data_IF_978930070250
#
_entry.id   IF_978930070250
#
_cell.length_a   1.000
_cell.length_b   1.000
_cell.length_c   1.000
_cell.angle_alpha   90.00
_cell.angle_beta   90.00
_cell.angle_gamma   90.00
#
_symmetry.space_group_name_H-M   'P 1'
#
loop_
_entity.id
_entity.type
_entity.pdbx_description
1 polymer ?
#
# COMPACT_ATOMS: atom_id res chain seq x y z
N UNK A 1 -12.73 -5.61 -21.49
CA UNK A 1 -11.95 -6.30 -22.11
C UNK A 1 -12.18 -8.07 -21.74
N UNK A 2 -12.41 -7.91 -20.49
CA UNK A 2 -13.05 -9.33 -19.96
C UNK A 2 -14.45 -9.75 -20.02
N UNK A 3 -15.49 -8.76 -19.60
CA UNK A 3 -16.94 -8.66 -20.15
C UNK A 3 -17.39 -9.03 -21.39
N UNK A 4 -16.36 -8.12 -21.87
CA UNK A 4 -16.69 -8.15 -23.75
C UNK A 4 -16.14 -9.52 -24.28
N UNK A 5 -15.77 -10.47 -23.74
CA UNK A 5 -15.07 -11.55 -24.42
C UNK A 5 -13.65 -11.43 -24.75
N UNK A 6 -12.92 -10.50 -25.06
CA UNK A 6 -11.36 -10.29 -25.60
C UNK A 6 -10.54 -11.03 -25.02
N UNK A 7 -10.47 -11.12 -23.61
CA UNK A 7 -9.36 -11.68 -22.98
C UNK A 7 -10.50 -12.58 -21.60
N UNK A 8 -9.53 -14.07 -20.96
CA UNK A 8 -10.53 -14.38 -20.11
C UNK A 8 -10.12 -13.75 -18.69
N UNK A 9 -9.32 -13.36 -18.77
CA UNK A 9 -8.65 -12.69 -17.22
C UNK A 9 -8.38 -11.58 -17.19
N UNK A 10 -7.78 -11.09 -16.10
CA UNK A 10 -6.54 -9.63 -16.47
C UNK A 10 -5.75 -9.87 -14.92
N UNK A 11 -4.30 -9.47 -14.68
CA UNK A 11 -3.47 -9.28 -13.84
C UNK A 11 -2.85 -8.13 -13.42
N UNK A 12 -3.28 -8.30 -11.93
CA UNK A 12 -2.92 -7.04 -11.38
C UNK A 12 -2.22 -7.03 -10.21
N UNK A 13 -1.43 -5.86 -9.65
CA UNK A 13 -1.16 -5.26 -8.26
C UNK A 13 -2.53 -4.98 -7.89
N UNK A 14 -2.54 -6.24 -6.30
CA UNK A 14 -3.91 -6.15 -5.98
C UNK A 14 -4.00 -4.33 -5.05
N UNK A 15 -2.88 -3.83 -4.82
CA UNK A 15 -3.71 -2.87 -4.12
C UNK A 15 -4.12 -1.63 -5.30
N UNK A 16 -4.17 -1.65 -6.49
CA UNK A 16 -4.59 -1.15 -7.03
C UNK A 16 -5.88 -1.30 -8.08
N UNK A 17 -6.30 -3.09 -7.53
CA UNK A 17 -7.93 -2.83 -7.84
C UNK A 17 -8.44 -2.12 -7.32
N UNK A 18 -9.48 -1.80 -7.21
CA UNK A 18 -10.79 -0.85 -6.49
C UNK A 18 -11.08 -1.51 -6.01
N UNK A 19 -12.19 -1.39 -4.75
CA UNK A 19 -12.72 -2.12 -3.63
C UNK A 19 -14.05 -2.31 -4.52
N UNK A 20 -14.88 -1.77 -5.40
CA UNK A 20 -16.23 -1.87 -5.72
C UNK A 20 -15.65 -2.56 -7.35
N UNK A 21 -16.24 -3.49 -7.59
CA UNK A 21 -16.01 -4.28 -8.50
C UNK A 21 -17.14 -4.21 -9.43
N UNK A 22 -17.14 -4.35 -11.15
CA UNK A 22 -18.41 -4.44 -11.61
C UNK A 22 -19.05 -5.61 -11.82
N UNK A 23 -20.48 -5.66 -11.79
CA UNK A 23 -20.92 -7.28 -11.97
C UNK A 23 -20.56 -8.06 -13.10
N UNK A 24 -20.26 -9.35 -12.34
CA UNK A 24 -19.93 -10.33 -13.48
C UNK A 24 -18.55 -10.48 -13.23
N UNK A 25 -17.55 -9.57 -12.63
CA UNK A 25 -16.40 -10.12 -12.49
C UNK A 25 -16.11 -10.35 -11.03
N UNK A 26 -14.79 -11.26 -11.17
CA UNK A 26 -14.58 -12.40 -9.80
C UNK A 26 -12.91 -12.30 -9.61
N UNK A 27 -12.71 -12.10 -8.20
CA UNK A 27 -11.63 -12.27 -7.61
C UNK A 27 -10.98 -13.62 -7.58
N UNK A 28 -10.45 -14.13 -9.21
CA UNK A 28 -10.16 -15.88 -8.95
C UNK A 28 -9.13 -16.15 -8.69
N UNK A 29 -7.92 -15.49 -8.32
CA UNK A 29 -6.68 -15.98 -7.71
C UNK A 29 -5.98 -14.65 -7.15
N UNK A 30 -5.80 -15.10 -5.90
CA UNK A 30 -4.73 -14.29 -5.23
C UNK A 30 -3.28 -15.53 -4.89
N UNK A 31 -2.51 -14.49 -5.75
CA UNK A 31 -0.97 -15.57 -5.50
C UNK A 31 -0.40 -14.88 -4.30
N UNK A 32 0.50 -15.83 -4.03
CA UNK A 32 1.71 -15.99 -2.27
C UNK A 32 1.90 -14.66 -2.76
N UNK A 33 2.26 -13.48 -1.34
CA UNK A 33 2.36 -12.51 -1.63
C UNK A 33 4.09 -12.45 -1.41
N UNK A 34 4.37 -11.58 -2.21
CA UNK A 34 6.27 -11.38 -1.70
C UNK A 34 6.19 -10.18 -1.07
N UNK A 35 7.35 -9.59 -0.59
CA UNK A 35 7.71 -8.76 0.62
C UNK A 35 6.73 -7.07 0.20
N UNK A 36 5.44 -7.31 1.57
CA UNK A 36 4.70 -6.11 1.21
C UNK A 36 5.15 -5.01 1.52
N UNK A 37 6.68 -4.63 2.07
CA UNK A 37 7.55 -3.77 2.87
C UNK A 37 7.64 -2.65 1.56
N UNK A 38 7.78 -1.32 1.89
CA UNK A 38 8.64 -0.21 1.73
C UNK A 38 9.62 -0.49 1.51
N UNK A 39 10.52 -0.10 0.45
CA UNK A 39 12.58 0.46 0.83
C UNK A 39 12.49 1.56 0.26
N UNK A 40 13.63 1.82 1.08
CA UNK A 40 14.15 3.19 0.78
C UNK A 40 15.31 3.03 0.15
N UNK A 41 15.33 3.43 -1.19
CA UNK A 41 16.75 3.36 -2.43
C UNK A 41 17.58 4.59 -2.19
N UNK A 42 18.93 4.72 -1.42
CA UNK A 42 19.53 5.63 -1.21
C UNK A 42 21.26 5.27 -1.95
N UNK A 43 21.86 6.13 -1.89
CA UNK A 43 23.10 6.32 -2.44
C UNK A 43 24.38 7.04 -1.39
N UNK A 44 23.85 7.68 -0.59
CA UNK A 44 24.86 8.22 0.56
C UNK A 44 24.22 8.13 2.21
N UNK A 45 25.31 8.45 2.67
CA UNK A 45 25.08 8.11 4.05
C UNK A 45 23.45 9.23 4.95
N UNK A 46 22.58 8.30 5.66
CA UNK A 46 21.39 8.87 6.08
C UNK A 46 21.33 10.16 6.61
N UNK A 47 22.76 10.97 6.95
CA UNK A 47 22.80 12.09 7.84
C UNK A 47 23.23 13.19 6.78
N UNK A 48 23.56 12.64 5.60
CA UNK A 48 23.85 13.61 3.94
C UNK A 48 22.28 13.54 3.41
N UNK A 49 21.11 12.76 3.86
CA UNK A 49 19.89 12.52 2.73
C UNK A 49 18.82 14.03 3.35
N UNK A 50 19.01 15.05 2.44
CA UNK A 50 18.20 15.89 2.18
C UNK A 50 16.67 15.98 1.53
N UNK A 51 16.39 15.36 0.76
CA UNK A 51 15.45 15.12 -0.50
C UNK A 51 14.96 13.81 -0.54
N UNK A 52 13.81 13.39 0.13
CA UNK A 52 13.30 11.96 -0.23
C UNK A 52 11.93 12.21 -1.08
N UNK A 53 12.17 11.30 -2.35
CA UNK A 53 11.44 10.88 -3.55
C UNK A 53 9.97 9.96 -3.03
N UNK A 54 9.15 10.81 -3.23
CA UNK A 54 7.85 9.85 -3.04
C UNK A 54 6.53 10.88 -3.99
N UNK A 55 5.67 10.79 -4.25
CA UNK A 55 4.35 10.64 -4.43
C UNK A 55 3.29 10.53 -3.85
N UNK A 56 3.45 9.02 -2.86
CA UNK A 56 2.70 8.61 -2.16
C UNK A 56 2.09 9.06 -0.63
N UNK A 57 0.87 9.78 -0.32
CA UNK A 57 0.66 10.49 0.98
C UNK A 57 1.02 9.93 2.48
N UNK A 58 0.73 8.53 2.44
CA UNK A 58 1.06 7.63 3.03
C UNK A 58 2.54 7.34 3.48
N UNK A 59 3.20 7.20 2.28
CA UNK A 59 4.62 7.25 2.79
C UNK A 59 5.57 8.45 3.55
N UNK A 60 4.85 9.75 2.49
CA UNK A 60 5.15 10.90 3.15
C UNK A 60 4.65 11.14 4.40
N UNK A 61 3.63 11.41 4.95
CA UNK A 61 3.47 11.51 5.71
C UNK A 61 4.14 10.47 7.49
N UNK A 62 4.63 9.18 6.81
CA UNK A 62 5.35 7.73 7.91
C UNK A 62 6.80 8.85 7.86
N UNK A 63 7.16 8.99 6.49
CA UNK A 63 8.57 9.63 6.48
C UNK A 63 8.93 10.84 7.71
N UNK A 64 7.68 12.11 7.31
CA UNK A 64 7.56 12.61 8.07
C UNK A 64 7.77 12.82 9.60
N UNK A 65 6.75 11.97 10.05
CA UNK A 65 6.50 11.06 11.47
C UNK A 65 8.10 11.21 12.00
N UNK A 66 8.66 10.10 10.89
CA UNK A 66 9.89 8.84 11.56
C UNK A 66 10.69 9.95 11.47
N UNK A 67 11.53 11.35 10.45
CA UNK A 67 12.42 11.78 10.72
C UNK A 67 12.19 13.12 10.86
N UNK A 68 11.21 13.62 11.95
CA UNK A 68 10.93 14.65 12.27
C UNK A 68 12.09 15.74 13.20
N UNK A 69 12.66 15.03 13.70
CA UNK A 69 14.12 15.26 14.32
C UNK A 69 15.20 16.18 13.43
N UNK A 70 14.94 15.38 11.84
CA UNK A 70 15.61 16.39 10.79
C UNK A 70 15.11 17.55 9.75
N UNK A 71 15.27 18.86 11.05
CA UNK A 71 14.65 19.90 9.93
C UNK A 71 14.55 20.19 8.44
N UNK A 72 16.09 19.79 7.95
CA UNK A 72 16.47 19.69 6.60
C UNK A 72 16.16 18.35 5.63
N UNK A 73 15.23 17.69 6.12
CA UNK A 73 15.04 16.34 5.48
C UNK A 73 13.43 17.15 5.09
N UNK A 74 12.91 16.94 3.76
CA UNK A 74 11.79 17.26 3.06
C UNK A 74 11.53 16.44 2.27
N UNK A 75 10.15 15.77 2.06
CA UNK A 75 10.10 14.79 0.73
C UNK A 75 9.49 15.60 -0.31
N UNK A 76 9.91 14.84 -1.54
CA UNK A 76 9.62 15.83 -2.86
C UNK A 76 8.73 14.68 -3.87
N UNK A 77 8.14 15.27 -4.28
CA UNK A 77 7.19 14.45 -5.66
C UNK A 77 8.21 14.07 -6.84
N UNK A 78 8.06 12.33 -6.61
CA UNK A 78 8.74 11.81 -7.56
C UNK A 78 7.24 10.16 -8.32
N UNK A 79 7.26 10.75 -9.25
CA UNK A 79 6.68 10.17 -10.89
C UNK A 79 7.19 9.28 -11.73
N UNK A 80 6.45 8.60 -12.00
CA UNK A 80 7.35 7.93 -13.22
C UNK A 80 6.98 5.79 -12.58
N UNK A 81 7.30 5.12 -13.62
CA UNK A 81 7.53 3.60 -13.28
C UNK A 81 8.86 3.79 -12.43
N UNK A 82 9.49 2.56 -12.07
CA UNK A 82 10.73 2.16 -11.59
C UNK A 82 11.63 2.64 -11.82
N UNK A 83 11.70 2.39 -13.38
CA UNK A 83 13.13 2.67 -14.29
C UNK A 83 13.32 4.32 -13.90
N UNK A 84 12.29 4.97 -14.30
CA UNK A 84 12.48 6.79 -14.12
C UNK A 84 12.87 7.16 -12.97
N UNK A 85 12.35 6.75 -12.26
CA UNK A 85 12.61 6.64 -10.21
C UNK A 85 13.96 6.58 -9.53
N UNK A 86 14.60 5.20 -10.53
CA UNK A 86 15.77 5.08 -10.05
C UNK A 86 16.80 5.74 -11.35
N UNK A 87 16.76 6.22 -12.39
CA UNK A 87 17.14 7.13 -12.90
C UNK A 87 17.47 8.34 -12.70
N UNK A 88 16.28 8.77 -11.93
CA UNK A 88 16.39 10.20 -11.29
C UNK A 88 17.12 10.61 -9.84
N UNK A 89 17.21 9.00 -9.38
CA UNK A 89 18.41 8.61 -7.81
C UNK A 89 19.66 8.93 -8.47
N UNK A 90 19.57 8.04 -9.41
CA UNK A 90 21.47 8.17 -10.21
C UNK A 90 21.99 9.30 -10.54
N UNK A 91 21.25 10.04 -11.52
CA UNK A 91 21.50 11.47 -11.75
C UNK A 91 21.20 12.54 -10.68
N UNK A 92 20.94 12.16 -9.18
CA UNK A 92 21.24 12.86 -8.14
C UNK A 92 19.51 14.10 -7.53
N UNK A 93 19.11 13.94 -8.57
CA UNK A 93 17.68 14.64 -8.33
C UNK A 93 16.85 14.84 -6.73
N UNK A 94 16.65 13.27 -6.30
CA UNK A 94 16.69 12.73 -5.21
C UNK A 94 18.10 12.06 -4.65
N UNK A 95 18.35 12.72 -3.10
CA UNK A 95 19.08 11.90 -2.47
C UNK A 95 18.57 10.18 -2.07
N UNK A 96 17.42 10.31 -1.95
CA UNK A 96 16.83 8.75 -1.63
C UNK A 96 15.32 8.69 -2.43
N UNK A 97 14.92 7.11 -3.15
CA UNK A 97 13.50 7.43 -3.18
C UNK A 97 13.00 6.07 -2.29
N UNK A 98 11.70 6.04 -2.10
CA UNK A 98 10.80 5.10 -2.06
C UNK A 98 10.02 4.15 -2.80
N UNK A 99 10.53 3.03 -2.77
CA UNK A 99 9.76 1.89 -3.61
C UNK A 99 8.71 1.18 -3.14
N UNK A 100 8.51 0.29 -3.86
CA UNK A 100 8.08 -0.79 -2.97
C UNK A 100 8.65 -2.16 -3.43
N UNK A 101 9.15 -3.16 -1.66
CA UNK A 101 10.29 -4.40 -2.52
C UNK A 101 9.76 -5.66 -3.13
N UNK A 102 8.36 -5.25 -3.18
CA UNK A 102 7.87 -6.48 -4.09
C UNK A 102 8.27 -6.03 -5.54
N UNK A 103 8.48 -4.84 -6.31
CA UNK A 103 8.67 -4.58 -7.51
C UNK A 103 9.99 -4.55 -7.47
N UNK A 104 10.84 -4.56 -6.83
CA UNK A 104 12.37 -4.61 -6.82
C UNK A 104 12.56 -6.47 -6.91
N UNK A 105 11.99 -6.59 -5.92
CA UNK A 105 12.17 -8.67 -6.35
C UNK A 105 11.86 -8.95 -7.84
N UNK A 106 10.78 -8.38 -8.32
CA UNK A 106 9.90 -9.25 -9.49
C UNK A 106 10.73 -8.65 -10.71
N UNK A 107 11.64 -7.68 -10.44
CA UNK A 107 12.47 -7.19 -11.74
C UNK A 107 13.81 -7.81 -11.42
N UNK A 108 13.98 -8.50 -10.51
CA UNK A 108 15.43 -9.06 -10.27
C UNK A 108 16.47 -7.32 -9.47
N UNK A 109 16.43 -6.88 -9.67
CA UNK A 109 16.86 -5.09 -9.09
C UNK A 109 17.49 -5.16 -7.81
N UNK A 110 18.53 -5.34 -7.96
CA UNK A 110 19.49 -5.01 -6.83
C UNK A 110 20.39 -3.05 -6.73
N UNK A 111 19.70 -3.24 -5.70
CA UNK A 111 19.28 -1.21 -5.39
C UNK A 111 20.22 -0.97 -4.00
N UNK A 112 20.99 -0.17 -4.03
CA UNK A 112 21.69 0.17 -2.45
C UNK A 112 20.42 1.45 -1.76
N UNK A 113 20.48 0.63 -0.48
CA UNK A 113 19.24 1.07 0.49
C UNK A 113 18.82 -0.35 1.40
N UNK A 114 17.95 0.15 2.10
CA UNK A 114 17.08 -0.54 3.26
C UNK A 114 16.09 -0.84 3.07
N UNK A 115 15.40 -1.82 3.18
CA UNK A 115 13.43 -1.94 3.97
C UNK A 115 13.42 -1.25 4.92
N UNK A 116 12.26 -0.35 4.96
CA UNK A 116 11.43 0.09 5.82
C UNK A 116 10.11 -0.78 6.76
N UNK A 117 11.25 -0.66 8.58
CA UNK A 117 9.88 -1.68 9.09
C UNK A 117 8.78 -1.79 8.52
N UNK A 118 7.61 -2.49 8.77
CA UNK A 118 6.34 -2.12 8.90
C UNK A 118 5.73 -1.55 9.95
N UNK A 119 6.48 -1.49 11.59
CA UNK A 119 6.00 -1.22 12.49
C UNK A 119 5.94 0.49 12.56
N UNK A 120 7.11 1.22 11.16
CA UNK A 120 7.22 2.71 11.26
C UNK A 120 6.81 3.01 10.02
N UNK A 121 6.25 2.03 9.02
CA UNK A 121 6.52 2.32 8.08
C UNK A 121 5.08 1.24 7.58
N UNK A 122 3.85 1.28 7.83
CA UNK A 122 2.66 0.52 7.58
C UNK A 122 2.88 0.42 6.22
N UNK A 123 2.48 -0.91 5.40
CA UNK A 123 2.66 -0.92 4.03
C UNK A 123 1.14 -0.47 3.33
N UNK A 124 1.29 0.03 2.36
CA UNK A 124 -0.09 -0.27 1.67
C UNK A 124 -1.48 -1.48 1.95
N UNK A 125 -2.47 -1.19 2.03
CA UNK A 125 -3.08 -2.00 2.03
C UNK A 125 -2.92 -2.93 0.32
N UNK A 126 -2.80 -4.66 0.74
CA UNK A 126 -2.65 -5.32 -0.31
C UNK A 126 -0.68 -5.27 -1.42
N UNK A 127 -0.66 -4.10 -0.82
CA UNK A 127 0.88 -3.81 -1.37
C UNK A 127 1.81 -5.63 -1.36
N UNK A 128 2.48 -5.92 -2.55
CA UNK A 128 3.24 -7.03 -2.19
C UNK A 128 2.32 -8.27 -3.00
N UNK A 129 0.89 -8.03 -3.45
CA UNK A 129 0.03 -9.34 -3.72
C UNK A 129 -0.39 -9.01 -5.36
N UNK A 130 0.03 -10.01 -5.76
CA UNK A 130 -0.90 -10.05 -7.43
C UNK A 130 -2.26 -10.80 -7.56
N UNK A 131 -3.00 -10.17 -8.15
CA UNK A 131 -4.71 -10.53 -8.10
C UNK A 131 -5.09 -11.14 -9.62
N UNK A 132 -5.77 -12.54 -9.52
CA UNK A 132 -6.02 -12.37 -11.18
C UNK A 132 -7.45 -12.24 -11.03
N UNK A 133 -8.47 -11.32 -12.15
CA UNK A 133 -9.72 -11.05 -11.80
C UNK A 133 -9.99 -11.29 -12.95
N UNK A 134 -11.15 -12.25 -13.33
CA UNK A 134 -11.59 -13.23 -14.49
C UNK A 134 -13.53 -12.44 -14.76
N UNK A 135 -14.03 -13.59 -15.34
CA UNK A 135 -15.49 -13.82 -15.23
C UNK A 135 -15.60 -14.61 -14.10
N UNK A 136 -17.27 -14.13 -13.78
CA UNK A 136 -17.76 -14.78 -12.59
C UNK A 136 -18.03 -16.25 -13.04
N UNK A 137 -17.67 -17.33 -13.15
CA UNK A 137 -18.10 -18.68 -14.02
C UNK A 137 -16.85 -19.63 -13.37
N UNK A 138 -17.60 -21.15 -13.11
CA UNK A 138 -17.39 -22.19 -12.71
C UNK A 138 -16.20 -22.29 -13.18
N UNK A 139 -15.79 -22.36 -14.55
CA UNK A 139 -14.78 -22.90 -15.50
C UNK A 139 -13.27 -22.39 -15.03
N UNK A 140 -13.93 -20.56 -15.07
CA UNK A 140 -12.63 -19.93 -14.56
C UNK A 140 -11.99 -20.14 -12.93
N UNK A 141 -13.00 -20.39 -12.46
CA UNK A 141 -12.76 -20.38 -10.72
C UNK A 141 -11.76 -21.69 -10.95
N UNK A 142 -12.30 -22.97 -11.37
CA UNK A 142 -11.59 -23.95 -11.40
C UNK A 142 -10.10 -23.91 -11.61
N UNK A 143 -10.13 -23.26 -13.37
CA UNK A 143 -8.90 -23.21 -13.71
C UNK A 143 -7.77 -22.21 -12.81
N UNK A 144 -7.85 -21.27 -12.20
CA UNK A 144 -7.24 -20.00 -11.37
C UNK A 144 -7.07 -20.86 -10.08
N UNK A 145 -7.66 -21.84 -9.92
CA UNK A 145 -7.96 -22.25 -8.26
C UNK A 145 -6.38 -22.60 -7.86
N UNK A 146 -5.56 -23.45 -8.61
CA UNK A 146 -3.78 -23.76 -8.28
C UNK A 146 -3.50 -22.42 -7.80
N UNK A 147 -3.40 -21.15 -8.53
CA UNK A 147 -2.94 -20.23 -8.21
C UNK A 147 -3.01 -19.60 -6.64
N UNK A 148 -3.73 -19.96 -6.43
CA UNK A 148 -4.37 -19.64 -4.67
C UNK A 148 -3.27 -19.58 -3.49
N UNK A 149 -3.01 -19.10 -2.73
CA UNK A 149 -2.45 -18.71 -1.58
C UNK A 149 -3.71 -18.24 0.12
N UNK A 150 -4.25 -19.31 0.29
CA UNK A 150 -4.94 -19.02 1.47
C UNK A 150 -4.60 -17.96 2.34
N UNK A 151 -3.59 -18.13 2.52
CA UNK A 151 -2.81 -17.23 3.54
C UNK A 151 -3.16 -15.62 3.63
N UNK A 152 -2.53 -15.51 2.04
CA UNK A 152 -2.83 -14.28 1.66
C UNK A 152 -3.79 -13.91 0.67
N UNK A 153 -4.77 -14.58 0.64
CA UNK A 153 -6.15 -14.58 0.29
C UNK A 153 -7.22 -13.31 1.78
N UNK A 154 -6.73 -14.38 2.85
CA UNK A 154 -7.00 -14.06 4.27
C UNK A 154 -6.20 -12.45 4.59
N UNK A 155 -5.41 -12.78 4.79
CA UNK A 155 -4.42 -11.40 4.79
C UNK A 155 -5.01 -10.02 4.29
N UNK A 156 -5.19 -10.13 3.04
CA UNK A 156 -5.48 -9.13 2.09
C UNK A 156 -6.39 -8.56 1.97
N UNK A 157 -7.84 -9.93 2.28
CA UNK A 157 -9.24 -9.23 2.67
C UNK A 157 -9.58 -8.80 3.92
N UNK A 158 -8.55 -9.13 4.89
CA UNK A 158 -8.62 -8.19 6.24
C UNK A 158 -7.88 -6.38 6.06
N UNK A 159 -6.85 -6.31 5.54
CA UNK A 159 -6.00 -5.11 5.20
C UNK A 159 -7.50 -4.11 4.03
N UNK A 160 -8.25 -5.35 3.09
CA UNK A 160 -9.05 -4.44 2.40
C UNK A 160 -10.35 -4.14 3.06
N UNK A 161 -11.16 -4.54 4.01
CA UNK A 161 -12.01 -4.79 4.57
C UNK A 161 -11.58 -3.36 5.85
N UNK A 162 -10.43 -3.43 6.21
CA UNK A 162 -10.24 -2.20 7.35
C UNK A 162 -10.14 -0.89 5.97
N UNK A 163 -9.65 -0.74 5.41
CA UNK A 163 -9.86 0.22 4.10
C UNK A 163 -11.09 0.50 3.86
N UNK A 164 -11.87 -0.23 3.40
CA UNK A 164 -13.17 0.33 3.17
C UNK A 164 -14.12 0.50 4.13
N UNK A 165 -13.78 0.03 5.23
CA UNK A 165 -14.26 0.85 6.38
C UNK A 165 -13.93 1.98 6.78
N UNK A 166 -12.42 2.51 6.73
CA UNK A 166 -11.61 3.82 6.87
C UNK A 166 -12.79 4.77 5.82
N UNK A 167 -12.57 4.38 4.52
CA UNK A 167 -13.03 5.01 3.36
C UNK A 167 -11.83 6.41 2.91
N UNK A 168 -12.21 7.12 2.13
CA UNK A 168 -11.61 8.23 2.02
C UNK A 168 -10.62 8.48 1.08
N UNK A 169 -10.50 7.23 -0.03
CA UNK A 169 -9.85 7.47 -1.38
C UNK A 169 -8.37 7.28 -1.11
N UNK A 170 -8.03 7.84 -2.39
CA UNK A 170 -6.23 8.17 -2.25
C UNK A 170 -5.67 9.04 -1.28
N UNK A 171 -6.51 9.63 -0.80
CA UNK A 171 -6.03 11.17 -0.05
C UNK A 171 -5.81 11.12 1.15
N UNK A 172 -6.39 10.08 1.90
CA UNK A 172 -5.79 9.97 3.14
C UNK A 172 -4.84 9.04 3.70
N UNK A 173 -3.69 9.66 4.27
CA UNK A 173 -2.47 8.85 4.45
C UNK A 173 -2.52 7.72 5.35
N UNK A 174 -3.14 6.48 4.85
CA UNK A 174 -3.35 5.49 5.54
C UNK A 174 -2.32 4.06 5.10
N UNK A 175 -2.23 3.73 5.97
CA UNK A 175 -1.77 2.41 6.14
C UNK A 175 -2.27 1.00 6.85
N UNK A 176 -2.29 -0.31 6.12
CA UNK A 176 -2.67 -1.68 6.85
C UNK A 176 -2.08 -2.37 6.46
N UNK A 177 -1.75 -3.46 6.79
CA UNK A 177 -0.78 -4.24 7.08
C UNK A 177 -1.21 -5.30 7.85
N UNK A 178 -1.46 -7.14 7.06
CA UNK A 178 -2.13 -7.86 7.97
C UNK A 178 -0.85 -9.17 7.74
N UNK A 179 -0.06 -10.29 8.74
CA UNK A 179 0.28 -11.10 8.49
C UNK A 179 0.04 -12.54 9.45
N UNK A 180 -0.60 -13.56 9.11
CA UNK A 180 -1.29 -14.24 9.56
C UNK A 180 -1.86 -14.21 10.84
N UNK A 181 -2.83 -13.13 10.74
CA UNK A 181 -3.65 -12.75 11.35
C UNK A 181 -3.30 -11.50 12.15
N UNK A 182 -2.07 -11.17 12.35
CA UNK A 182 -1.52 -10.19 13.30
C UNK A 182 -1.95 -9.03 12.24
N UNK A 183 -2.73 -7.73 12.39
CA UNK A 183 -3.10 -6.53 11.72
C UNK A 183 -2.31 -5.44 12.65
N UNK A 184 -2.23 -4.57 11.55
CA UNK A 184 -1.68 -2.77 11.73
C UNK A 184 -2.09 -2.09 11.15
N UNK A 185 -2.63 -1.38 11.38
CA UNK A 185 -4.13 -0.64 10.85
C UNK A 185 -3.50 1.35 11.07
N UNK A 186 -3.08 2.50 10.47
CA UNK A 186 -3.08 3.72 11.08
C UNK A 186 -3.46 4.55 9.86
N UNK A 187 -3.90 5.84 10.48
CA UNK A 187 -4.52 6.91 9.75
C UNK A 187 -2.92 7.90 10.20
N UNK A 188 -2.41 9.00 9.73
CA UNK A 188 -2.05 9.74 9.82
C UNK A 188 -2.36 11.17 9.34
N UNK A 189 -2.56 12.25 9.98
CA UNK A 189 -2.08 13.47 9.17
C UNK A 189 -1.32 13.64 7.96
N UNK A 190 -1.44 14.56 6.92
CA UNK A 190 -0.86 14.52 5.96
C UNK A 190 0.78 15.10 6.06
N UNK A 191 0.94 15.91 7.33
CA UNK A 191 1.97 16.73 8.08
C UNK A 191 3.12 15.55 8.70
N UNK A 192 2.55 14.27 8.86
CA UNK A 192 2.96 13.57 9.74
C UNK A 192 2.83 13.50 11.44
N UNK A 193 2.46 14.54 12.12
CA UNK A 193 2.87 15.32 13.16
C UNK A 193 1.94 14.42 13.74
N UNK A 194 0.00 14.20 13.54
CA UNK A 194 -0.62 13.34 14.10
C UNK A 194 -0.98 12.13 13.32
N UNK A 195 -1.05 11.21 14.63
CA UNK A 195 -1.40 9.36 14.01
C UNK A 195 -2.31 8.85 14.98
N UNK A 196 -2.95 8.13 14.41
CA UNK A 196 -4.32 7.26 14.92
C UNK A 196 -3.55 5.42 14.41
N UNK A 197 -3.46 4.92 15.39
CA UNK A 197 -2.75 3.30 15.17
C UNK A 197 -4.29 2.19 16.11
N UNK A 198 -4.44 1.37 15.37
CA UNK A 198 -4.82 0.25 16.05
C UNK A 198 -4.39 -1.08 15.63
N UNK A 199 -3.84 -1.73 16.73
CA UNK A 199 -3.07 -3.25 16.24
C UNK A 199 -4.01 -4.47 17.17
N UNK A 200 -3.83 -5.94 16.48
CA UNK A 200 -4.50 -6.63 16.63
C UNK A 200 -4.04 -7.93 16.68
N UNK A 201 -4.92 -9.08 17.11
CA UNK A 201 -4.99 -10.61 16.43
C UNK A 201 -6.67 -10.28 15.86
N UNK A 202 -6.14 -10.78 14.83
CA UNK A 202 -7.79 -11.04 14.29
C UNK A 202 -7.47 -12.40 13.39
N UNK A 203 -9.22 -13.70 13.52
CA UNK A 203 -9.42 -14.88 13.15
C UNK A 203 -10.72 -15.04 12.06
N UNK A 204 -11.28 -13.47 11.78
CA UNK A 204 -11.93 -13.34 10.84
C UNK A 204 -11.85 -11.72 9.95
N UNK A 205 -12.42 -11.72 8.85
CA UNK A 205 -12.33 -10.70 8.79
C UNK A 205 -13.82 -9.62 8.77
N UNK A 206 -14.17 -9.95 9.39
CA UNK A 206 -15.60 -9.18 10.23
C UNK A 206 -14.82 -8.46 11.55
N UNK A 207 -13.99 -9.47 11.69
CA UNK A 207 -12.96 -8.45 13.42
C UNK A 207 -12.24 -7.34 12.60
N UNK A 208 -11.90 -7.62 11.48
CA UNK A 208 -10.93 -6.69 10.48
C UNK A 208 -11.84 -5.53 10.36
N UNK A 209 -13.04 -5.24 9.76
CA UNK A 209 -14.16 -4.44 9.66
C UNK A 209 -14.34 -3.58 11.11
N UNK A 210 -14.25 -4.49 12.19
CA UNK A 210 -14.08 -3.77 13.57
C UNK A 210 -13.29 -2.68 13.89
N UNK A 211 -12.20 -3.19 13.59
CA UNK A 211 -10.89 -2.78 13.42
C UNK A 211 -10.73 -1.14 12.73
N UNK A 212 -11.52 -1.44 11.24
CA UNK A 212 -11.47 -0.45 10.26
C UNK A 212 -12.41 0.94 10.92
N UNK A 213 -13.86 0.20 11.67
CA UNK A 213 -14.76 1.06 12.09
C UNK A 213 -14.01 1.85 13.38
N UNK A 214 -13.10 1.35 14.06
CA UNK A 214 -12.93 1.77 15.21
C UNK A 214 -11.73 2.87 14.84
N UNK A 215 -10.98 2.63 13.80
CA UNK A 215 -9.54 3.54 13.72
C UNK A 215 -10.24 4.82 12.91
N UNK A 216 -11.63 4.41 12.10
CA UNK A 216 -12.35 5.50 11.35
C UNK A 216 -12.58 6.45 12.41
N UNK A 217 -13.61 5.87 13.17
CA UNK A 217 -14.11 6.61 14.27
C UNK A 217 -12.89 7.61 15.18
N UNK A 218 -12.01 6.70 16.21
CA UNK A 218 -10.73 7.58 16.38
C UNK A 218 -10.25 8.65 15.79
N UNK A 219 -10.03 8.73 14.05
CA UNK A 219 -9.20 9.11 13.23
C UNK A 219 -10.05 10.06 12.40
N UNK A 220 -11.06 10.56 12.85
CA UNK A 220 -12.16 11.36 12.31
C UNK A 220 -12.01 12.94 11.45
N UNK A 221 -11.31 13.12 12.69
CA UNK A 221 -10.65 14.28 12.48
C UNK A 221 -9.34 14.19 11.40
N UNK A 222 -8.61 13.39 11.51
CA UNK A 222 -7.88 13.11 10.69
C UNK A 222 -7.53 13.30 9.16
N UNK A 223 -9.07 12.48 8.51
CA UNK A 223 -9.75 12.01 7.40
C UNK A 223 -10.15 13.33 7.01
N UNK A 224 -11.09 14.00 7.83
CA UNK A 224 -11.68 15.42 7.73
C UNK A 224 -11.04 16.55 7.26
N UNK A 225 -9.58 16.54 7.44
CA UNK A 225 -8.43 17.31 7.13
C UNK A 225 -7.77 16.72 6.05
N UNK A 226 -7.62 15.99 6.03
CA UNK A 226 -6.71 15.21 4.64
C UNK A 226 -8.00 15.55 3.47
N UNK A 227 -9.36 15.68 4.15
CA UNK A 227 -10.18 15.90 2.52
C UNK A 227 -10.43 17.29 1.92
N UNK A 228 -9.93 17.97 3.03
CA UNK A 228 -10.37 19.33 2.76
C UNK A 228 -8.96 19.77 2.35
N UNK A 229 -7.73 19.68 2.16
CA UNK A 229 -6.88 19.78 1.57
C UNK A 229 -6.91 19.32 0.20
N UNK A 230 -7.57 18.19 -0.22
CA UNK A 230 -7.34 17.45 -1.46
C UNK A 230 -9.03 18.28 -2.49
N UNK A 231 -10.02 18.81 -1.33
CA UNK A 231 -10.85 19.34 -2.29
C UNK A 231 -10.80 20.60 -2.36
N UNK A 232 -10.20 21.31 -1.74
CA UNK A 232 -9.45 23.04 -2.28
C UNK A 232 -10.10 23.81 -1.23
N UNK A 233 -10.86 23.26 0.02
CA UNK A 233 -11.40 24.05 0.92
C UNK A 233 -10.01 24.08 2.14
#
# INVERSE_FOLDING_TARGET
AILDGRIDAAVHSMKDIPAERPAGLALSAVLKRDPPFDFLAVEKPMEEVSTIGTSSLRRRAQLLRHYHQYPEMHVANLRGNIDTRLAKLEAGEYDAVVLAEAALVRLGLHVHGFRLSADSFVPAPNQGTIAVVSRDTAELRAAFAPLNDSQTAFDTAAERAVMEEIGGGCFTPQGVYCQGGKILAEILSLDGTKSCRVEGMISSVEEAHDIGRELKERAADLIAAARRVVEGE
#
